data_IF_426480578055
#
_entry.id   IF_426480578055
#
_cell.length_a   1.000
_cell.length_b   1.000
_cell.length_c   1.000
_cell.angle_alpha   90.00
_cell.angle_beta   90.00
_cell.angle_gamma   90.00
#
_symmetry.space_group_name_H-M   'P 1'
#
loop_
_entity.id
_entity.type
_entity.pdbx_description
1 polymer ?
#
# COMPACT_ATOMS: atom_id res chain seq x y z
N UNK A 1 24.53 -0.51 -1.57
CA UNK A 1 24.51 -1.46 -2.90
C UNK A 1 25.39 -0.72 -4.04
N UNK A 2 26.54 -1.50 -5.06
CA UNK A 2 26.73 -0.90 -6.20
C UNK A 2 26.44 -1.84 -7.21
N UNK A 3 25.96 -1.16 -8.87
CA UNK A 3 26.68 -1.79 -9.67
C UNK A 3 26.91 -2.97 -9.90
N UNK A 4 28.50 -3.10 -9.64
CA UNK A 4 28.72 -4.14 -9.93
C UNK A 4 28.18 -5.90 -8.89
N UNK A 5 28.40 -5.40 -7.66
CA UNK A 5 27.15 -5.96 -6.35
C UNK A 5 25.86 -6.68 -7.34
N UNK A 6 24.92 -5.28 -8.02
CA UNK A 6 23.94 -5.48 -8.36
C UNK A 6 24.26 -7.07 -9.90
N UNK A 7 25.03 -6.54 -10.37
CA UNK A 7 25.31 -6.91 -11.82
C UNK A 7 26.07 -8.32 -11.77
N UNK A 8 26.90 -8.88 -10.57
CA UNK A 8 27.25 -9.87 -9.89
C UNK A 8 26.11 -11.27 -9.80
N UNK A 9 24.54 -10.62 -9.72
CA UNK A 9 23.69 -11.74 -9.09
C UNK A 9 22.88 -11.95 -10.78
N UNK A 10 23.18 -11.37 -11.28
CA UNK A 10 22.81 -11.84 -13.05
C UNK A 10 23.73 -11.93 -13.98
N UNK A 11 23.30 -12.62 -15.01
CA UNK A 11 23.73 -13.11 -16.01
C UNK A 11 24.27 -12.05 -16.81
N UNK A 12 24.04 -10.88 -16.40
CA UNK A 12 24.62 -9.45 -17.72
C UNK A 12 25.74 -9.12 -16.65
N UNK A 13 26.30 -7.85 -18.13
CA UNK A 13 27.49 -7.22 -17.13
C UNK A 13 27.35 -6.21 -17.41
N UNK A 14 28.01 -5.22 -16.72
CA UNK A 14 28.26 -3.65 -16.25
C UNK A 14 27.43 -2.94 -17.65
N UNK A 15 28.17 -3.05 -18.54
CA UNK A 15 27.72 -2.31 -19.66
C UNK A 15 26.39 -2.35 -20.14
N UNK A 16 25.94 -3.79 -19.99
CA UNK A 16 24.59 -4.27 -20.28
C UNK A 16 23.17 -3.50 -19.34
N UNK A 17 24.00 -2.92 -18.07
CA UNK A 17 23.49 -2.15 -16.90
C UNK A 17 22.95 -0.80 -17.52
N UNK A 18 24.40 -0.39 -18.06
CA UNK A 18 24.39 1.46 -18.31
C UNK A 18 23.46 1.32 -20.16
N UNK A 19 23.24 0.41 -20.64
CA UNK A 19 22.80 0.37 -21.80
C UNK A 19 20.91 0.41 -21.29
N UNK A 20 20.78 0.43 -20.37
CA UNK A 20 19.20 0.58 -19.60
C UNK A 20 19.22 1.24 -18.80
N UNK A 21 20.13 1.84 -18.02
CA UNK A 21 20.11 2.18 -17.07
C UNK A 21 21.11 3.80 -16.39
N UNK A 22 20.70 4.66 -15.82
CA UNK A 22 22.36 5.93 -16.05
C UNK A 22 22.96 5.57 -14.20
N UNK A 23 21.72 5.33 -13.85
CA UNK A 23 22.27 4.88 -12.51
C UNK A 23 21.38 3.90 -11.90
N UNK A 24 21.74 3.84 -10.20
CA UNK A 24 20.92 2.80 -9.20
C UNK A 24 19.81 3.08 -9.12
N UNK A 25 19.20 4.50 -9.30
CA UNK A 25 18.07 5.01 -8.96
C UNK A 25 16.86 4.69 -9.78
N UNK A 26 17.02 4.73 -11.13
CA UNK A 26 16.56 4.57 -12.27
C UNK A 26 15.91 2.97 -11.97
N UNK A 27 16.35 1.94 -12.03
CA UNK A 27 15.63 0.24 -11.45
C UNK A 27 15.19 0.75 -10.09
N UNK A 28 15.38 1.51 -9.26
CA UNK A 28 14.82 1.44 -8.10
C UNK A 28 13.53 1.80 -8.21
N UNK A 29 13.46 2.92 -8.88
CA UNK A 29 11.92 3.64 -9.38
C UNK A 29 11.20 2.62 -10.44
N UNK A 30 11.94 2.08 -11.42
CA UNK A 30 10.96 1.10 -12.35
C UNK A 30 10.62 0.09 -11.06
N UNK A 31 11.20 -0.64 -10.39
CA UNK A 31 10.32 -1.66 -9.12
C UNK A 31 9.28 -0.90 -8.08
N UNK A 32 9.57 0.60 -7.57
CA UNK A 32 8.54 1.15 -7.06
C UNK A 32 7.25 1.47 -7.99
N UNK A 33 7.19 1.34 -9.16
CA UNK A 33 6.32 1.80 -10.34
C UNK A 33 5.38 0.70 -10.22
N UNK A 34 6.16 -0.57 -11.02
CA UNK A 34 5.62 -1.80 -10.62
C UNK A 34 4.76 -2.30 -9.43
N UNK A 35 5.43 -2.29 -7.95
CA UNK A 35 4.67 -1.98 -7.32
C UNK A 35 3.25 -1.08 -6.85
N UNK A 36 3.46 0.22 -7.33
CA UNK A 36 2.55 1.13 -6.96
C UNK A 36 1.11 0.66 -8.32
N UNK A 37 1.57 0.08 -9.57
CA UNK A 37 0.29 -0.49 -10.10
C UNK A 37 -0.26 -1.71 -9.70
N UNK A 38 0.59 -2.35 -8.81
CA UNK A 38 -0.21 -3.75 -8.40
C UNK A 38 -1.00 -3.20 -7.17
N UNK A 39 -0.62 -1.96 -6.09
CA UNK A 39 -0.71 -1.86 -4.86
C UNK A 39 -2.62 -0.85 -5.74
N UNK A 40 -1.90 -0.07 -6.57
CA UNK A 40 -3.19 0.33 -6.64
C UNK A 40 -4.65 -0.50 -7.53
N UNK A 41 -3.96 -1.29 -8.00
CA UNK A 41 -5.02 -2.47 -8.70
C UNK A 41 -5.44 -2.96 -7.57
N UNK A 42 -5.15 -3.21 -6.40
CA UNK A 42 -5.51 -3.95 -5.32
C UNK A 42 -6.82 -3.10 -4.89
N UNK A 43 -6.64 -1.66 -4.35
CA UNK A 43 -7.20 -0.65 -3.77
C UNK A 43 -8.30 0.13 -4.92
N UNK A 44 -8.21 -0.10 -6.05
CA UNK A 44 -9.34 0.44 -7.13
C UNK A 44 -10.65 -0.36 -7.10
N UNK A 45 -11.26 -1.39 -6.50
CA UNK A 45 -12.65 -1.70 -6.50
C UNK A 45 -12.94 -1.04 -4.97
N UNK A 46 -12.39 -0.79 -4.08
CA UNK A 46 -12.92 0.32 -2.82
C UNK A 46 -12.84 1.68 -3.32
N UNK A 47 -12.02 2.35 -4.20
CA UNK A 47 -11.94 3.52 -4.61
C UNK A 47 -13.48 4.19 -5.85
N UNK A 48 -13.43 2.90 -6.65
CA UNK A 48 -14.26 3.37 -7.58
C UNK A 48 -15.62 2.26 -7.68
N UNK A 49 -15.94 1.35 -6.98
CA UNK A 49 -17.11 0.81 -6.76
C UNK A 49 -18.32 1.15 -5.66
N UNK A 50 -19.08 1.22 -6.38
CA UNK A 50 -20.91 1.16 -5.42
C UNK A 50 -21.02 0.20 -5.06
N UNK A 51 -21.87 -0.08 -4.21
CA UNK A 51 -22.62 -0.87 -3.31
C UNK A 51 -21.88 -1.03 -2.02
N UNK A 52 -21.73 -2.11 -1.35
CA UNK A 52 -21.52 -2.33 0.37
C UNK A 52 -20.00 -1.68 0.69
N UNK A 53 -19.91 -0.26 1.19
CA UNK A 53 -18.30 -0.22 0.96
C UNK A 53 -17.52 -0.71 2.15
N UNK A 54 -17.95 -1.69 2.98
CA UNK A 54 -17.73 -2.20 4.06
C UNK A 54 -16.92 -3.72 3.77
N UNK A 55 -18.08 -4.41 2.79
CA UNK A 55 -17.55 -5.48 2.10
C UNK A 55 -16.81 -5.31 0.82
N UNK A 56 -16.75 -4.19 0.30
CA UNK A 56 -15.30 -3.31 -0.35
C UNK A 56 -14.07 -3.18 0.24
N UNK A 57 -14.42 -2.99 1.12
CA UNK A 57 -12.88 -2.62 2.13
C UNK A 57 -12.05 -3.63 2.84
N UNK A 58 -13.34 -4.66 3.08
CA UNK A 58 -12.27 -5.93 3.71
C UNK A 58 -11.80 -6.65 2.25
N UNK A 59 -12.78 -6.54 1.04
CA UNK A 59 -11.83 -7.08 -0.25
C UNK A 59 -10.68 -6.66 -0.68
N UNK A 60 -10.53 -5.36 -0.23
CA UNK A 60 -9.39 -4.77 -0.97
C UNK A 60 -8.49 -4.86 -0.06
N UNK A 61 -8.79 -4.81 1.26
CA UNK A 61 -7.74 -5.12 2.57
C UNK A 61 -7.06 -7.10 2.11
N UNK A 62 -7.79 -7.65 1.84
CA UNK A 62 -7.31 -9.11 1.42
C UNK A 62 -5.99 -9.12 0.59
N UNK A 63 -6.59 -8.20 -0.49
CA UNK A 63 -6.10 -8.12 -2.05
C UNK A 63 -4.24 -7.20 -1.65
N UNK A 64 -4.65 -5.96 -0.58
CA UNK A 64 -3.68 -5.63 -0.79
C UNK A 64 -2.38 -6.60 0.37
N UNK A 65 -2.84 -7.66 1.79
CA UNK A 65 -2.58 -8.24 2.36
C UNK A 65 -1.65 -9.17 1.11
N UNK A 66 -2.18 -9.60 0.41
CA UNK A 66 -1.80 -10.57 -0.82
C UNK A 66 -0.54 -10.12 -1.24
N UNK A 67 -0.70 -8.83 -2.08
CA UNK A 67 0.18 -8.30 -2.27
C UNK A 67 1.34 -7.92 -1.66
N UNK A 68 1.16 -7.45 -0.40
CA UNK A 68 2.05 -7.20 0.81
C UNK A 68 2.88 -8.57 0.94
N UNK A 69 2.20 -10.02 1.00
CA UNK A 69 2.84 -11.41 1.29
C UNK A 69 3.80 -11.83 0.09
N UNK A 70 3.31 -11.05 -0.89
CA UNK A 70 4.44 -11.47 -2.38
C UNK A 70 5.15 -10.54 -2.34
N UNK A 71 5.43 -9.37 -2.49
CA UNK A 71 6.32 -8.50 -2.33
C UNK A 71 7.04 -7.86 -1.46
N UNK A 72 7.07 -8.22 0.13
CA UNK A 72 7.01 -7.87 1.31
C UNK A 72 8.71 -7.81 0.93
N UNK A 73 9.20 -8.27 0.54
CA UNK A 73 10.84 -8.21 0.68
C UNK A 73 11.39 -7.31 -0.03
N UNK A 74 10.30 -6.60 -1.56
CA UNK A 74 10.77 -5.25 -2.03
C UNK A 74 10.47 -4.23 -1.34
N UNK A 75 8.92 -4.51 -0.73
CA UNK A 75 8.77 -3.34 -0.18
C UNK A 75 9.54 -2.54 1.33
N UNK A 76 10.25 -4.06 1.84
CA UNK A 76 11.29 -3.44 3.17
C UNK A 76 12.76 -3.01 2.44
N UNK A 77 13.35 -3.56 1.06
CA UNK A 77 14.29 -3.18 0.64
C UNK A 77 14.10 -1.22 0.03
N UNK A 78 13.13 -1.33 -0.46
CA UNK A 78 12.47 -0.15 -0.87
C UNK A 78 12.69 0.70 0.36
N UNK A 79 12.25 0.41 1.82
CA UNK A 79 11.76 1.13 2.74
C UNK A 79 13.16 1.63 3.57
N UNK A 80 13.99 0.45 3.51
CA UNK A 80 15.33 0.62 3.81
C UNK A 80 16.21 1.26 2.74
N UNK A 81 16.15 1.30 1.79
CA UNK A 81 16.33 2.19 1.02
C UNK A 81 16.57 3.53 0.93
N UNK A 82 15.16 4.13 0.79
CA UNK A 82 14.70 5.31 1.18
C UNK A 82 15.22 6.29 2.68
N UNK A 83 15.99 5.25 3.40
CA UNK A 83 16.33 5.59 4.69
C UNK A 83 17.67 6.24 4.60
N UNK A 84 18.45 5.97 3.74
CA UNK A 84 20.18 6.66 3.47
C UNK A 84 20.07 7.17 2.20
N UNK A 85 19.11 7.60 1.17
CA UNK A 85 18.95 7.88 0.50
C UNK A 85 17.77 9.24 -0.25
N UNK A 86 17.86 10.65 -0.01
CA UNK A 86 17.19 11.59 0.24
C UNK A 86 16.46 11.42 -0.94
N UNK A 87 16.82 11.09 -2.41
CA UNK A 87 16.23 11.17 -3.83
C UNK A 87 15.00 10.59 -3.82
N UNK A 88 15.35 8.88 -3.39
CA UNK A 88 14.23 7.89 -3.27
C UNK A 88 13.41 8.25 -2.07
N UNK A 89 14.16 8.74 -1.03
CA UNK A 89 13.11 9.19 -0.23
C UNK A 89 11.97 10.01 -0.42
N UNK A 90 12.02 11.02 -1.04
CA UNK A 90 11.18 11.73 -2.00
C UNK A 90 10.11 10.72 -3.09
N UNK A 91 10.57 9.90 -3.81
CA UNK A 91 10.21 9.20 -4.41
C UNK A 91 9.26 8.09 -3.86
N UNK A 92 9.43 7.70 -2.34
CA UNK A 92 9.00 6.92 -1.55
C UNK A 92 8.02 7.59 -1.24
N UNK A 93 8.03 8.48 -1.02
CA UNK A 93 6.75 9.65 -0.08
C UNK A 93 5.83 10.03 -1.00
N UNK A 94 6.32 10.46 -2.10
CA UNK A 94 5.71 10.86 -3.24
C UNK A 94 4.50 9.36 -3.53
N UNK A 95 5.09 8.18 -3.47
CA UNK A 95 4.13 7.34 -3.55
C UNK A 95 3.33 6.55 -2.31
N UNK A 96 4.18 6.80 -1.43
CA UNK A 96 2.61 7.43 -0.18
C UNK A 96 1.39 8.03 -0.54
N UNK A 97 1.81 9.11 -0.64
CA UNK A 97 1.37 10.68 -1.00
C UNK A 97 0.16 10.08 -1.96
N UNK A 98 0.17 9.82 -2.65
CA UNK A 98 -0.76 9.07 -3.85
C UNK A 98 -2.02 8.56 -3.17
N UNK A 99 -1.35 7.32 -2.64
CA UNK A 99 -2.35 6.47 -1.65
C UNK A 99 -3.34 7.43 -1.06
N UNK A 100 -2.62 8.06 0.18
CA UNK A 100 -3.38 9.60 0.97
C UNK A 100 -4.35 10.25 0.17
N UNK A 101 -3.86 10.73 -0.99
CA UNK A 101 -4.21 11.72 -1.83
C UNK A 101 -6.05 10.85 -2.31
N UNK A 102 -5.72 9.94 -2.55
CA UNK A 102 -7.12 8.59 -3.91
C UNK A 102 -7.73 8.62 -2.36
N UNK A 103 -7.28 7.66 -1.11
CA UNK A 103 -8.02 7.74 0.37
C UNK A 103 -8.65 8.59 0.45
N UNK A 104 -8.18 9.77 0.98
CA UNK A 104 -8.74 11.61 0.90
C UNK A 104 -10.24 11.73 0.58
N UNK A 105 -9.68 11.60 -1.18
CA UNK A 105 -10.77 11.85 -2.05
C UNK A 105 -12.37 10.89 -1.34
N UNK A 106 -11.80 9.62 -1.59
CA UNK A 106 -12.83 8.48 -0.95
C UNK A 106 -13.14 8.62 -0.10
N UNK A 107 -12.92 9.06 0.86
CA UNK A 107 -13.89 9.17 2.19
C UNK A 107 -14.20 10.56 2.26
N UNK A 108 -14.20 11.22 1.99
CA UNK A 108 -14.87 13.07 1.44
C UNK A 108 -16.15 12.35 0.63
N UNK A 109 -15.83 11.63 -0.31
CA UNK A 109 -16.98 11.44 -1.06
C UNK A 109 -18.13 10.28 -0.17
N UNK A 110 -17.82 9.62 0.56
CA UNK A 110 -18.61 8.67 1.31
C UNK A 110 -19.02 9.61 2.32
N UNK A 111 -18.61 10.87 3.32
CA UNK A 111 -18.88 11.34 3.88
C UNK A 111 -20.08 12.53 3.54
N UNK A 112 -19.81 12.90 2.36
CA UNK A 112 -20.90 13.77 1.42
C UNK A 112 -22.40 12.86 1.37
N UNK A 113 -22.26 11.24 1.41
CA UNK A 113 -23.30 10.64 0.97
C UNK A 113 -23.67 10.51 2.33
N UNK A 114 -23.43 10.60 3.89
CA UNK A 114 -23.71 10.31 4.70
C UNK A 114 -22.93 9.07 5.60
N UNK A 115 -22.41 8.18 4.66
CA UNK A 115 -22.25 6.71 5.03
C UNK A 115 -20.86 6.76 5.82
N UNK A 116 -19.90 7.83 6.19
CA UNK A 116 -19.14 8.17 7.27
C UNK A 116 -19.05 9.42 8.33
N UNK A 117 -19.06 9.23 9.14
CA UNK A 117 -19.05 10.68 10.04
C UNK A 117 -18.18 11.71 9.58
N UNK A 118 -18.36 13.22 9.71
CA UNK A 118 -17.59 13.94 9.89
C UNK A 118 -16.41 14.16 10.34
N UNK A 119 -15.38 14.24 10.00
CA UNK A 119 -13.91 14.59 10.71
C UNK A 119 -12.83 14.95 9.23
N UNK A 120 -11.89 15.55 9.32
CA UNK A 120 -10.77 15.79 8.48
C UNK A 120 -10.07 14.13 8.02
N UNK A 121 -10.29 14.01 6.90
CA UNK A 121 -9.93 12.87 6.15
C UNK A 121 -8.96 12.89 6.23
N UNK A 122 -8.08 14.01 5.33
CA UNK A 122 -6.51 13.62 5.16
C UNK A 122 -4.96 13.11 6.29
N UNK A 123 -5.57 13.77 7.86
CA UNK A 123 -4.55 12.85 8.68
C UNK A 123 -5.17 11.86 9.12
N UNK A 124 -6.22 11.17 8.91
CA UNK A 124 -6.93 9.79 9.22
C UNK A 124 -6.13 9.04 8.28
N UNK A 125 -6.26 9.24 7.48
CA UNK A 125 -6.73 8.01 5.57
C UNK A 125 -4.93 8.24 5.96
N UNK A 126 -4.19 9.14 5.91
CA UNK A 126 -2.32 9.43 6.11
C UNK A 126 -2.07 8.44 7.28
N UNK A 127 -2.66 8.42 8.11
CA UNK A 127 -2.35 7.05 9.43
C UNK A 127 -2.75 5.77 9.36
N UNK A 128 -3.66 5.27 8.41
CA UNK A 128 -4.00 4.24 8.01
C UNK A 128 -3.25 4.05 7.07
N UNK A 129 -2.92 4.34 5.73
CA UNK A 129 -1.56 4.47 5.29
C UNK A 129 -0.51 3.65 5.81
N UNK A 130 0.02 4.81 6.55
CA UNK A 130 1.29 4.72 7.20
C UNK A 130 1.11 3.08 7.70
N UNK A 131 0.21 3.09 8.70
CA UNK A 131 0.17 1.83 9.52
C UNK A 131 0.02 0.72 9.02
N UNK A 132 -0.77 0.63 7.53
CA UNK A 132 -0.77 -0.10 6.36
C UNK A 132 0.73 -0.83 6.21
N UNK A 133 1.70 0.44 5.60
CA UNK A 133 3.03 0.27 5.04
C UNK A 133 3.86 -0.51 5.55
N UNK A 134 4.00 0.23 7.41
CA UNK A 134 4.48 -0.56 8.37
C UNK A 134 4.13 -1.96 8.63
N UNK A 135 3.23 -2.36 9.12
CA UNK A 135 2.71 -3.66 9.20
C UNK A 135 3.02 -4.01 8.28
N UNK A 136 2.86 -4.34 6.96
CA UNK A 136 3.37 -5.10 6.13
C UNK A 136 4.39 -5.23 5.80
N UNK A 137 5.24 -4.07 5.96
CA UNK A 137 7.01 -4.67 6.28
C UNK A 137 7.50 -5.43 6.98
N UNK A 138 6.85 -4.83 8.05
CA UNK A 138 7.46 -6.00 9.63
C UNK A 138 6.54 -7.37 9.81
N UNK A 139 5.77 -7.67 8.77
CA UNK A 139 5.29 -8.85 8.64
C UNK A 139 5.57 -9.65 8.34
N UNK A 140 6.19 -9.11 6.50
CA UNK A 140 6.08 -10.03 5.23
C UNK A 140 7.88 -9.74 4.78
N UNK A 141 8.16 -8.34 5.16
CA UNK A 141 9.50 -7.90 4.87
C UNK A 141 10.99 -8.72 5.06
N UNK A 142 10.98 -9.69 5.47
CA UNK A 142 12.09 -10.56 6.33
C UNK A 142 11.71 -11.49 6.48
N UNK A 143 12.17 -13.58 6.41
CA UNK A 143 11.86 -14.76 6.69
C UNK A 143 12.50 -15.00 8.28
N UNK A 144 11.45 -15.70 9.11
CA UNK A 144 10.19 -15.93 8.41
C UNK A 144 9.28 -15.14 8.48
N UNK A 145 7.90 -15.20 7.52
CA UNK A 145 7.22 -14.20 7.18
C UNK A 145 5.77 -14.85 8.36
N UNK A 146 5.49 -13.62 8.78
CA UNK A 146 4.01 -14.01 9.71
C UNK A 146 2.80 -14.54 8.61
N UNK A 147 1.98 -15.33 9.44
CA UNK A 147 0.52 -15.92 9.01
C UNK A 147 0.14 -14.39 7.78
N UNK A 148 -0.51 -14.04 6.64
CA UNK A 148 -1.29 -13.20 6.28
C UNK A 148 -2.45 -13.37 7.17
N UNK A 149 -3.55 -14.09 7.47
CA UNK A 149 -4.39 -14.09 7.50
C UNK A 149 -4.64 -13.16 9.20
N UNK A 150 -4.17 -13.55 10.31
CA UNK A 150 -4.15 -11.98 11.29
C UNK A 150 -3.93 -10.98 10.90
N UNK A 151 -3.00 -10.48 10.13
CA UNK A 151 -2.78 -9.14 9.35
C UNK A 151 -3.73 -8.64 8.66
N UNK A 152 -4.55 -9.26 7.92
CA UNK A 152 -5.96 -9.19 6.89
C UNK A 152 -6.87 -8.81 7.95
N UNK A 153 -7.28 -9.50 9.28
CA UNK A 153 -8.11 -9.03 10.31
C UNK A 153 -8.09 -7.86 11.08
N UNK A 154 -6.85 -8.63 11.19
CA UNK A 154 -6.57 -6.73 12.08
C UNK A 154 -6.59 -5.35 10.98
N UNK A 155 -6.28 -5.19 10.28
CA UNK A 155 -6.08 -4.24 9.03
C UNK A 155 -7.86 -3.93 8.71
N UNK A 156 -8.62 -4.69 8.41
CA UNK A 156 -9.63 -4.73 8.16
C UNK A 156 -10.66 -4.09 9.15
N UNK A 157 -10.19 -4.75 10.52
CA UNK A 157 -10.39 -4.12 11.60
C UNK A 157 -10.89 -3.06 11.68
N UNK A 158 -9.42 -2.28 11.92
CA UNK A 158 -8.77 -0.79 12.21
C UNK A 158 -9.53 -0.09 11.28
N UNK A 159 -9.75 -0.13 9.68
CA UNK A 159 -10.31 0.80 7.99
C UNK A 159 -11.72 0.68 8.90
N UNK A 160 -12.30 -0.22 8.57
CA UNK A 160 -13.57 -0.38 9.23
C UNK A 160 -14.12 0.20 10.31
N UNK A 161 -13.62 0.20 11.56
CA UNK A 161 -13.53 1.09 12.33
C UNK A 161 -13.77 2.18 12.64
N UNK A 162 -12.60 1.98 12.04
CA UNK A 162 -12.20 4.17 12.02
C UNK A 162 -13.48 4.96 10.98
N UNK A 163 -13.92 4.26 9.78
CA UNK A 163 -14.54 4.90 8.57
C UNK A 163 -16.04 4.55 8.42
N UNK A 164 -16.47 3.34 8.83
CA UNK A 164 -17.49 3.10 8.75
C UNK A 164 -18.70 2.69 10.28
N UNK A 165 -17.34 2.53 11.05
CA UNK A 165 -17.77 2.84 12.58
C UNK A 165 -17.34 1.10 13.23
N UNK A 166 -17.44 1.01 14.44
CA UNK A 166 -17.02 0.00 14.89
C UNK A 166 -18.01 -1.42 14.96
N UNK A 167 -19.69 -1.40 14.89
CA UNK A 167 -20.57 -1.97 14.26
C UNK A 167 -20.38 -3.00 13.40
N UNK A 168 -19.49 -2.52 12.37
CA UNK A 168 -18.70 -3.25 11.10
C UNK A 168 -17.96 -3.99 11.22
N UNK A 169 -16.99 -3.27 11.93
CA UNK A 169 -15.73 -4.20 12.22
C UNK A 169 -15.18 -5.12 12.26
N UNK A 170 -16.35 -6.22 12.67
CA UNK A 170 -16.23 -7.95 12.40
C UNK A 170 -17.23 -8.34 11.37
N UNK A 171 -17.93 -7.55 10.77
CA UNK A 171 -18.74 -8.09 9.98
C UNK A 171 -18.74 -8.82 8.80
N UNK A 172 -17.83 -8.11 8.21
CA UNK A 172 -17.23 -8.05 6.71
C UNK A 172 -18.29 -7.25 5.84
N UNK A 173 -19.02 -7.15 6.19
CA UNK A 173 -19.86 -6.37 5.08
C UNK A 173 -20.69 -5.40 5.62
N UNK A 174 -21.75 -4.49 5.58
CA UNK A 174 -22.67 -3.93 5.91
C UNK A 174 -24.32 -3.51 5.45
N UNK A 175 -25.32 -2.86 5.76
CA UNK A 175 -26.05 -2.94 4.79
C UNK A 175 -26.00 -1.18 4.22
N UNK A 176 -24.69 -0.67 4.18
CA UNK A 176 -24.56 0.58 3.76
C UNK A 176 -24.59 0.58 2.24
N UNK A 177 -25.22 1.54 1.58
CA UNK A 177 -25.27 1.78 -0.02
C UNK A 177 -24.47 2.54 -0.61
N UNK A 178 -23.13 2.48 -0.87
CA UNK A 178 -22.36 3.43 -1.54
C UNK A 178 -23.33 3.95 -3.00
N UNK A 179 -23.61 4.98 -3.83
CA UNK A 179 -23.97 5.18 -4.92
C UNK A 179 -22.54 5.44 -5.80
#
# INVERSE_FOLDING_TARGET
>A
MTVSTLMNLTDHSRSTFYAHFNDLHEPMEAVLDLLKDEIFGAVQPWLLSGGDPVARMSETIEALVRVGYQRGPFLKAISDAAAYDTRFEKSWERFLGEFDTAGTARVRADQAQGLIEEFDPAPVVFALNRMNARTMIAAFGTRPRRRPEPVRIALAHIWVAALYGTRWASAGASDLIRK
#
